data_IF_414231785604
#
_entry.id   IF_414231785604
#
_cell.length_a   1.000
_cell.length_b   1.000
_cell.length_c   1.000
_cell.angle_alpha   90.00
_cell.angle_beta   90.00
_cell.angle_gamma   90.00
#
_symmetry.space_group_name_H-M   'P 1'
#
loop_
_entity.id
_entity.type
_entity.pdbx_description
1 polymer ?
#
# COMPACT_ATOMS: atom_id res chain seq x y z
N UNK A 1 89.30 29.38 47.48
CA UNK A 1 89.14 28.07 47.80
C UNK A 1 87.69 28.11 47.98
N UNK A 2 87.67 27.04 47.28
CA UNK A 2 86.24 26.30 46.90
C UNK A 2 85.35 26.18 48.15
N UNK A 3 83.84 26.40 48.38
CA UNK A 3 82.97 25.37 48.55
C UNK A 3 81.83 25.79 47.42
N UNK A 4 81.76 25.21 46.90
CA UNK A 4 80.55 24.80 45.52
C UNK A 4 79.39 24.37 46.81
N UNK A 5 78.52 25.39 46.61
CA UNK A 5 77.01 24.85 47.19
C UNK A 5 76.46 23.66 46.26
N UNK A 6 76.74 22.45 46.90
CA UNK A 6 76.36 21.57 45.94
C UNK A 6 74.88 21.14 46.15
N UNK A 7 73.45 21.87 45.84
CA UNK A 7 72.60 21.80 45.55
C UNK A 7 72.32 20.61 44.67
N UNK A 8 71.92 19.57 45.46
CA UNK A 8 71.71 18.13 44.94
C UNK A 8 69.99 18.41 44.07
N UNK A 9 69.51 18.42 43.40
CA UNK A 9 68.44 19.50 42.95
C UNK A 9 67.69 17.58 43.62
N UNK A 10 66.32 18.22 44.17
CA UNK A 10 65.71 17.57 44.81
C UNK A 10 64.80 17.43 43.72
N UNK A 11 64.71 15.79 43.11
CA UNK A 11 63.73 15.77 42.40
C UNK A 11 62.66 14.45 43.49
N UNK A 12 61.31 15.70 42.97
CA UNK A 12 60.19 15.41 43.41
C UNK A 12 60.18 13.99 42.54
N UNK A 13 60.09 13.07 42.68
CA UNK A 13 58.96 12.19 41.61
C UNK A 13 57.67 12.05 42.08
N UNK A 14 56.69 12.88 41.55
CA UNK A 14 55.43 12.61 41.66
C UNK A 14 55.13 11.52 40.83
N UNK A 15 54.77 10.47 41.86
CA UNK A 15 54.36 9.03 40.93
C UNK A 15 52.80 9.39 40.88
N UNK A 16 51.93 9.68 39.90
CA UNK A 16 50.40 9.82 39.47
C UNK A 16 50.18 8.25 39.56
N UNK A 17 50.11 7.77 40.31
CA UNK A 17 49.44 6.48 40.29
C UNK A 17 47.92 6.70 40.03
N UNK A 18 48.03 7.22 38.58
CA UNK A 18 46.77 6.82 37.71
C UNK A 18 46.16 5.62 38.41
N UNK A 19 45.45 5.19 39.25
CA UNK A 19 44.55 4.12 39.07
C UNK A 19 44.23 3.70 38.24
N UNK A 20 44.64 2.98 37.06
CA UNK A 20 43.83 2.87 35.71
C UNK A 20 42.76 2.21 36.13
N UNK A 21 41.77 3.06 35.57
CA UNK A 21 40.44 2.44 35.96
C UNK A 21 40.49 1.34 34.48
N UNK A 22 40.14 0.12 35.13
CA UNK A 22 40.49 -0.83 34.74
C UNK A 22 39.15 -1.45 33.75
N UNK A 23 39.11 -0.58 32.25
CA UNK A 23 38.36 -0.31 31.30
C UNK A 23 38.66 -0.45 30.16
N UNK A 24 40.35 -1.11 29.66
CA UNK A 24 40.38 -1.40 28.67
C UNK A 24 40.55 -2.70 28.60
N UNK A 25 39.92 -4.14 29.33
CA UNK A 25 40.44 -5.12 29.40
C UNK A 25 39.29 -5.81 29.52
N UNK A 26 37.84 -5.09 29.27
CA UNK A 26 36.57 -5.84 29.04
C UNK A 26 35.71 -5.06 28.04
N UNK A 27 36.73 -4.29 27.57
CA UNK A 27 35.36 -3.53 26.64
C UNK A 27 35.60 -4.47 25.09
N UNK A 28 36.37 -5.32 24.73
CA UNK A 28 36.31 -5.98 23.74
C UNK A 28 35.28 -7.31 24.05
N UNK A 29 35.65 -7.93 25.69
CA UNK A 29 34.79 -8.83 25.98
C UNK A 29 33.36 -8.50 25.70
N UNK A 30 32.67 -6.81 26.31
CA UNK A 30 31.68 -6.03 25.65
C UNK A 30 31.04 -6.18 24.61
N UNK A 31 31.96 -5.70 23.92
CA UNK A 31 31.76 -5.37 22.17
C UNK A 31 31.30 -7.43 21.50
N UNK A 32 32.17 -8.43 21.92
CA UNK A 32 31.84 -9.93 21.87
C UNK A 32 30.14 -10.28 22.46
N UNK A 33 30.13 -9.55 23.76
CA UNK A 33 28.48 -10.31 24.35
C UNK A 33 27.85 -9.24 23.68
N UNK A 34 28.14 -8.17 23.03
CA UNK A 34 26.87 -7.30 22.33
C UNK A 34 26.43 -8.13 21.06
N UNK A 35 28.06 -8.20 20.32
CA UNK A 35 27.49 -9.37 18.94
C UNK A 35 26.77 -11.00 19.56
N UNK A 36 27.09 -11.86 20.28
CA UNK A 36 26.08 -12.84 20.55
C UNK A 36 24.84 -12.05 20.74
N UNK A 37 24.48 -11.46 21.70
CA UNK A 37 23.23 -10.84 21.65
C UNK A 37 22.25 -10.71 20.85
N UNK A 38 23.26 -9.92 19.60
CA UNK A 38 22.82 -9.38 18.71
C UNK A 38 22.39 -10.80 17.48
N UNK A 39 23.32 -11.61 17.97
CA UNK A 39 23.23 -12.68 16.80
C UNK A 39 21.94 -13.63 17.48
N UNK A 40 21.44 -14.06 18.81
CA UNK A 40 20.75 -14.26 19.66
C UNK A 40 19.34 -14.15 19.41
N UNK A 41 19.08 -12.39 19.58
CA UNK A 41 17.78 -11.64 19.28
C UNK A 41 17.31 -12.13 17.56
N UNK A 42 18.58 -12.50 16.96
CA UNK A 42 18.09 -12.77 15.45
C UNK A 42 17.97 -14.22 14.80
N UNK A 43 18.60 -14.91 15.98
CA UNK A 43 18.16 -16.38 15.93
C UNK A 43 17.54 -17.06 16.57
N UNK A 44 17.11 -15.90 17.86
CA UNK A 44 14.97 -15.91 18.42
C UNK A 44 14.01 -15.96 17.41
N UNK A 45 14.49 -14.97 16.48
CA UNK A 45 13.34 -14.65 16.01
C UNK A 45 12.85 -14.87 14.51
N UNK A 46 14.36 -15.33 14.18
CA UNK A 46 14.19 -16.39 13.18
C UNK A 46 13.54 -18.56 13.38
N UNK A 47 14.01 -18.23 14.88
CA UNK A 47 13.38 -19.53 15.66
C UNK A 47 11.52 -19.18 15.76
N UNK A 48 11.42 -17.93 15.84
CA UNK A 48 10.09 -17.68 16.01
C UNK A 48 9.15 -17.96 14.71
N UNK A 49 9.76 -17.46 13.44
CA UNK A 49 8.75 -17.10 12.24
C UNK A 49 9.19 -18.77 11.59
N UNK A 50 10.30 -19.58 11.97
CA UNK A 50 10.11 -20.70 11.57
C UNK A 50 9.01 -21.53 12.78
N UNK A 51 8.79 -21.63 13.58
CA UNK A 51 7.91 -22.26 14.36
C UNK A 51 6.39 -21.66 14.75
N UNK A 52 6.06 -20.62 13.73
CA UNK A 52 4.98 -19.84 14.34
C UNK A 52 3.97 -20.12 12.34
N UNK A 53 2.88 -20.84 12.23
CA UNK A 53 2.23 -20.62 11.05
C UNK A 53 1.98 -19.54 10.73
N UNK A 54 2.06 -19.64 9.25
CA UNK A 54 1.67 -18.19 8.68
C UNK A 54 0.85 -17.51 8.95
N UNK A 55 -0.30 -18.31 9.70
CA UNK A 55 -1.47 -17.15 10.11
C UNK A 55 -1.56 -16.75 11.05
N UNK A 56 -0.57 -17.39 12.33
CA UNK A 56 0.14 -16.40 13.52
C UNK A 56 1.05 -14.89 13.22
N UNK A 57 1.91 -15.72 11.86
CA UNK A 57 2.67 -13.98 11.34
C UNK A 57 1.66 -13.21 10.89
N UNK A 58 1.10 -13.16 10.56
CA UNK A 58 -0.05 -12.10 9.60
C UNK A 58 -0.79 -11.63 10.81
N UNK A 59 -1.51 -12.35 12.34
CA UNK A 59 -2.48 -11.56 13.24
C UNK A 59 -1.04 -11.04 13.65
N UNK A 60 0.05 -11.11 13.90
CA UNK A 60 0.88 -9.96 14.59
C UNK A 60 1.61 -8.73 14.16
N UNK A 61 1.67 -9.00 12.54
CA UNK A 61 1.93 -8.04 11.52
C UNK A 61 0.47 -7.44 11.93
N UNK A 62 -0.63 -7.65 11.63
CA UNK A 62 -1.99 -6.62 12.03
C UNK A 62 -1.93 -6.17 13.18
N UNK A 63 -1.32 -6.83 14.47
CA UNK A 63 -0.96 -5.73 16.07
C UNK A 63 0.27 -4.46 15.74
N UNK A 64 1.06 -4.51 15.17
CA UNK A 64 1.81 -3.64 15.28
C UNK A 64 1.65 -2.90 13.78
N UNK A 65 1.04 -2.80 13.04
CA UNK A 65 0.76 -2.12 11.85
C UNK A 65 -1.17 -2.19 12.07
N UNK A 66 -1.48 -1.43 12.66
CA UNK A 66 -2.84 -0.90 12.73
C UNK A 66 -3.34 0.02 11.76
N UNK A 67 -3.32 -0.29 10.35
CA UNK A 67 -3.87 0.36 9.53
C UNK A 67 -5.48 0.18 9.97
N UNK A 68 -6.30 0.68 10.74
CA UNK A 68 -7.64 0.06 10.84
C UNK A 68 -8.50 -1.05 10.08
N UNK A 69 -8.84 -1.70 10.25
CA UNK A 69 -9.93 -2.40 9.23
C UNK A 69 -10.74 -2.43 10.63
N UNK A 70 -12.13 -1.09 10.00
CA UNK A 70 -13.17 -1.65 11.48
C UNK A 70 -13.63 -2.97 10.48
N UNK A 71 -13.24 -4.12 10.27
CA UNK A 71 -13.93 -5.42 9.93
C UNK A 71 -14.36 -6.23 11.60
N UNK A 72 -15.35 -5.67 12.15
CA UNK A 72 -15.84 -6.63 13.44
C UNK A 72 -16.49 -7.66 12.42
N UNK A 73 -15.03 -8.82 12.66
CA UNK A 73 -15.25 -10.38 11.94
C UNK A 73 -15.04 -10.97 13.68
N UNK A 74 -16.13 -11.71 13.89
CA UNK A 74 -16.71 -12.08 14.56
C UNK A 74 -16.25 -13.07 15.62
N UNK A 75 -16.49 -12.84 16.95
CA UNK A 75 -15.77 -13.56 17.98
C UNK A 75 -17.24 -14.24 18.48
N UNK A 76 -17.94 -15.58 18.58
CA UNK A 76 -18.75 -15.94 18.79
C UNK A 76 -18.79 -17.25 18.29
N UNK A 77 -17.90 -18.42 19.04
CA UNK A 77 -18.15 -19.69 18.50
C UNK A 77 -19.38 -20.49 18.90
N UNK A 78 -19.75 -21.54 18.24
CA UNK A 78 -20.64 -22.29 18.53
C UNK A 78 -19.88 -23.72 19.39
N UNK A 79 -20.24 -23.48 20.93
CA UNK A 79 -19.54 -24.59 21.59
C UNK A 79 -19.37 -24.35 23.00
N UNK A 80 -20.68 -25.35 23.61
CA UNK A 80 -21.12 -25.37 25.22
C UNK A 80 -19.55 -25.85 25.80
N UNK A 81 -18.82 -25.36 26.15
CA UNK A 81 -17.81 -24.43 27.40
C UNK A 81 -16.80 -23.86 27.16
N UNK A 82 -16.33 -23.04 28.42
CA UNK A 82 -15.68 -21.81 28.37
C UNK A 82 -14.66 -21.37 28.41
N UNK A 83 -14.10 -19.77 27.89
CA UNK A 83 -13.00 -19.57 28.22
C UNK A 83 -12.62 -17.83 28.15
N UNK A 84 -12.86 -17.02 29.48
CA UNK A 84 -12.96 -15.99 29.90
C UNK A 84 -11.53 -15.09 29.18
N UNK A 85 -11.37 -14.12 28.54
CA UNK A 85 -10.63 -13.51 28.06
C UNK A 85 -10.55 -12.10 29.41
N UNK A 86 -9.82 -12.35 30.06
CA UNK A 86 -9.29 -11.55 31.17
C UNK A 86 -9.08 -9.88 30.46
N UNK A 87 -9.21 -9.05 31.10
CA UNK A 87 -8.61 -7.90 30.46
C UNK A 87 -9.93 -7.34 29.43
N UNK A 88 -10.61 -6.12 30.05
CA UNK A 88 -9.80 -4.77 31.13
C UNK A 88 -11.62 -4.14 30.95
N UNK A 89 -12.41 -3.71 31.78
CA UNK A 89 -13.15 -2.56 32.38
C UNK A 89 -14.19 -1.91 31.70
N UNK A 90 -15.35 -2.11 32.21
CA UNK A 90 -15.89 -0.93 32.80
C UNK A 90 -15.38 0.54 32.31
N UNK A 91 -16.29 1.60 31.75
CA UNK A 91 -16.35 2.45 32.16
C UNK A 91 -17.70 2.97 31.36
N UNK A 92 -18.80 2.86 32.58
CA UNK A 92 -19.82 3.66 32.60
C UNK A 92 -19.49 4.96 32.23
N UNK A 93 -20.08 5.60 31.73
CA UNK A 93 -20.46 7.29 31.53
C UNK A 93 -21.67 7.55 31.57
N UNK A 94 -22.27 7.65 32.57
CA UNK A 94 -23.91 8.30 32.73
C UNK A 94 -24.10 9.26 31.96
N UNK A 95 -25.05 9.43 30.91
CA UNK A 95 -26.41 10.26 31.10
C UNK A 95 -25.96 11.84 31.29
N UNK A 96 -26.37 12.52 30.18
CA UNK A 96 -26.72 13.78 30.29
C UNK A 96 -28.16 13.97 29.77
N UNK A 97 -29.47 13.52 29.68
CA UNK A 97 -30.88 14.13 29.58
C UNK A 97 -31.43 15.78 29.18
N UNK A 98 -31.86 15.48 27.97
CA UNK A 98 -33.15 16.78 27.70
C UNK A 98 -33.71 16.80 26.66
N UNK A 99 -34.54 15.98 26.44
CA UNK A 99 -36.12 16.16 25.33
C UNK A 99 -36.77 15.22 26.26
N UNK A 100 -37.89 16.23 27.02
CA UNK A 100 -38.95 14.98 27.21
C UNK A 100 -40.15 14.71 25.70
N UNK A 101 -40.52 13.87 25.53
CA UNK A 101 -41.81 14.03 24.71
C UNK A 101 -42.46 12.65 25.45
N UNK A 102 -43.75 12.93 25.74
CA UNK A 102 -44.60 11.71 26.11
C UNK A 102 -45.48 11.51 25.42
N UNK A 103 -45.82 10.50 24.20
CA UNK A 103 -46.67 9.62 23.75
C UNK A 103 -45.87 8.10 23.10
N UNK A 104 -46.88 7.19 24.40
CA UNK A 104 -46.65 5.99 23.35
C UNK A 104 -47.31 5.84 22.04
N UNK A 105 -46.92 5.02 21.34
CA UNK A 105 -47.77 5.10 19.91
C UNK A 105 -47.15 3.34 19.89
N UNK A 106 -48.30 2.64 20.36
CA UNK A 106 -47.66 1.01 19.96
C UNK A 106 -48.30 0.86 18.29
N UNK A 107 -47.33 0.13 18.09
CA UNK A 107 -47.34 -0.22 16.23
C UNK A 107 -46.02 0.52 15.18
N UNK A 108 -45.30 -0.37 15.46
CA UNK A 108 -44.86 -1.56 14.49
C UNK A 108 -43.12 -2.28 14.80
N UNK A 109 -43.63 -3.78 15.00
CA UNK A 109 -42.59 -4.46 14.97
C UNK A 109 -41.59 -4.37 13.71
N UNK A 110 -40.23 -3.69 14.40
CA UNK A 110 -39.39 -3.86 13.03
C UNK A 110 -39.06 -4.83 13.27
N UNK A 111 -38.56 -5.76 11.94
CA UNK A 111 -38.50 -7.46 11.51
C UNK A 111 -36.97 -7.02 12.14
N UNK A 112 -36.50 -7.83 12.86
CA UNK A 112 -35.06 -7.96 12.94
C UNK A 112 -34.24 -8.48 11.89
N UNK A 113 -33.03 -8.14 11.84
CA UNK A 113 -32.12 -8.25 10.20
C UNK A 113 -32.19 -9.48 9.96
N UNK A 114 -33.15 -9.64 8.56
CA UNK A 114 -33.10 -11.54 8.31
C UNK A 114 -31.82 -11.90 7.85
N UNK A 115 -31.55 -13.00 8.02
CA UNK A 115 -30.11 -13.73 7.84
C UNK A 115 -29.95 -13.43 6.13
N UNK A 116 -30.71 -13.12 5.37
CA UNK A 116 -30.28 -13.14 4.02
C UNK A 116 -29.46 -11.95 3.26
N UNK A 117 -28.97 -10.77 4.28
CA UNK A 117 -28.14 -9.79 3.45
C UNK A 117 -26.40 -10.60 3.64
N UNK A 118 -26.26 -11.07 4.76
CA UNK A 118 -24.77 -11.71 4.38
C UNK A 118 -24.25 -12.81 3.39
N UNK A 119 -25.82 -13.59 3.04
CA UNK A 119 -25.16 -14.58 1.48
C UNK A 119 -25.44 -14.08 -0.03
N UNK A 120 -26.11 -12.39 -0.05
CA UNK A 120 -26.04 -12.13 -1.53
C UNK A 120 -24.84 -10.74 -1.50
N UNK A 121 -24.13 -10.59 -0.24
CA UNK A 121 -23.09 -9.78 -0.04
C UNK A 121 -21.71 -10.79 -1.09
N UNK A 122 -21.71 -12.17 -0.13
CA UNK A 122 -20.55 -13.41 -0.56
C UNK A 122 -20.92 -13.71 -1.78
N UNK A 123 -21.80 -13.52 -2.27
CA UNK A 123 -22.01 -14.03 -3.93
C UNK A 123 -21.83 -13.42 -5.08
N UNK A 124 -22.15 -11.94 -4.73
CA UNK A 124 -20.95 -10.47 -5.58
C UNK A 124 -20.14 -10.48 -5.16
N UNK A 125 -19.63 -10.47 -4.24
CA UNK A 125 -17.95 -10.90 -3.95
C UNK A 125 -17.19 -12.00 -4.99
N UNK A 126 -17.98 -12.90 -4.64
CA UNK A 126 -17.61 -14.31 -6.06
C UNK A 126 -17.74 -14.50 -6.98
N UNK A 127 -18.91 -13.27 -7.99
CA UNK A 127 -19.47 -13.10 -9.25
C UNK A 127 -17.74 -11.70 -9.34
N UNK A 128 -17.90 -11.02 -9.01
CA UNK A 128 -16.60 -10.19 -9.26
C UNK A 128 -14.84 -10.39 -9.46
N UNK A 129 -14.91 -11.46 -8.08
CA UNK A 129 -13.21 -11.97 -8.22
C UNK A 129 -13.58 -12.94 -9.01
N UNK A 130 -14.51 -13.85 -9.67
CA UNK A 130 -14.23 -14.21 -11.05
C UNK A 130 -13.89 -13.38 -12.21
N UNK A 131 -14.65 -12.38 -12.27
CA UNK A 131 -14.96 -11.47 -13.67
C UNK A 131 -13.34 -10.87 -13.56
N UNK A 132 -12.99 -10.31 -12.12
CA UNK A 132 -11.49 -9.89 -12.61
C UNK A 132 -10.77 -10.72 -13.02
N UNK A 133 -10.58 -11.86 -12.33
CA UNK A 133 -9.82 -13.34 -12.95
C UNK A 133 -9.69 -13.14 -14.39
N UNK A 134 -10.76 -13.02 -14.78
CA UNK A 134 -11.22 -13.28 -16.53
C UNK A 134 -10.64 -12.48 -16.91
N UNK A 135 -10.68 -10.73 -16.84
CA UNK A 135 -10.21 -9.80 -17.05
C UNK A 135 -8.50 -9.57 -17.58
N UNK A 136 -7.93 -10.09 -16.13
CA UNK A 136 -6.55 -10.51 -15.58
C UNK A 136 -5.95 -11.78 -16.58
N UNK A 137 -6.97 -12.94 -16.76
CA UNK A 137 -6.25 -14.02 -17.61
C UNK A 137 -6.22 -13.68 -19.08
N UNK A 138 -7.24 -12.78 -19.63
CA UNK A 138 -7.35 -12.33 -20.59
C UNK A 138 -6.24 -11.51 -21.00
N UNK A 139 -5.81 -10.33 -20.40
CA UNK A 139 -4.75 -9.66 -20.48
C UNK A 139 -3.06 -10.34 -20.36
N UNK A 140 -2.93 -11.34 -19.30
CA UNK A 140 -1.70 -12.13 -19.80
C UNK A 140 -1.62 -12.85 -20.90
N UNK A 141 -3.26 -14.06 -21.42
CA UNK A 141 -2.74 -14.35 -22.66
C UNK A 141 -2.85 -13.71 -23.74
N UNK A 142 -2.79 -12.20 -24.24
CA UNK A 142 -2.60 -11.88 -25.06
C UNK A 142 -0.84 -11.44 -25.08
N UNK A 143 -0.23 -11.63 -23.95
CA UNK A 143 1.62 -11.00 -24.41
C UNK A 143 1.94 -12.19 -24.79
N UNK A 144 1.76 -13.65 -25.23
CA UNK A 144 1.82 -14.71 -25.97
C UNK A 144 1.95 -14.59 -27.37
N UNK A 145 0.92 -13.73 -27.88
CA UNK A 145 0.77 -14.42 -29.58
C UNK A 145 1.55 -14.12 -30.46
N UNK A 146 2.31 -12.95 -30.15
CA UNK A 146 3.11 -11.74 -31.46
C UNK A 146 3.85 -11.20 -30.63
N UNK A 147 5.03 -10.82 -30.84
CA UNK A 147 6.33 -10.33 -30.60
C UNK A 147 5.55 -8.22 -30.20
N UNK A 148 5.02 -8.13 -30.97
CA UNK A 148 4.10 -6.35 -30.49
C UNK A 148 3.06 -6.78 -29.19
N UNK A 149 2.71 -7.50 -29.10
CA UNK A 149 2.02 -8.18 -27.63
C UNK A 149 2.67 -8.36 -25.99
N UNK A 150 4.21 -8.88 -26.52
CA UNK A 150 5.01 -8.92 -25.11
C UNK A 150 5.21 -7.62 -25.22
N UNK A 151 5.32 -6.61 -26.47
CA UNK A 151 5.73 -5.52 -25.70
C UNK A 151 4.89 -4.59 -25.13
N UNK A 152 3.90 -4.67 -25.51
CA UNK A 152 2.67 -4.24 -24.70
C UNK A 152 2.61 -4.86 -23.24
N UNK A 153 2.53 -5.99 -22.92
CA UNK A 153 2.83 -6.88 -21.82
C UNK A 153 3.28 -6.18 -20.82
N UNK A 154 4.74 -5.67 -21.20
CA UNK A 154 5.63 -4.58 -20.43
C UNK A 154 5.35 -3.68 -19.71
N UNK A 155 4.24 -3.00 -20.52
CA UNK A 155 3.57 -1.82 -19.54
C UNK A 155 2.57 -2.05 -18.63
N UNK A 156 1.86 -3.26 -18.62
CA UNK A 156 0.98 -3.54 -18.10
C UNK A 156 1.03 -4.10 -16.73
N UNK A 157 0.78 -3.45 -15.65
CA UNK A 157 0.64 -4.47 -14.39
C UNK A 157 -0.84 -4.40 -13.31
N UNK A 158 -1.20 -5.71 -13.17
CA UNK A 158 -2.57 -5.62 -12.61
C UNK A 158 -2.65 -6.01 -11.05
N UNK A 159 -3.65 -5.16 -10.07
CA UNK A 159 -3.39 -5.74 -9.29
C UNK A 159 -5.09 -5.46 -8.59
N UNK A 160 -5.68 -6.35 -7.89
CA UNK A 160 -7.16 -6.15 -6.86
C UNK A 160 -6.62 -5.42 -5.51
N UNK A 161 -7.94 -4.59 -5.84
CA UNK A 161 -8.22 -3.47 -4.42
C UNK A 161 -9.65 -3.72 -4.13
N UNK A 162 -10.06 -2.58 -3.05
CA UNK A 162 -11.27 -2.89 -2.92
C UNK A 162 -12.12 -2.09 -3.59
N UNK A 163 -11.88 -1.05 -3.90
CA UNK A 163 -12.04 0.11 -5.24
C UNK A 163 -12.72 -1.40 -6.33
N UNK A 164 -11.84 -1.95 -6.71
CA UNK A 164 -11.73 -3.40 -7.72
C UNK A 164 -10.57 -3.72 -8.65
N UNK A 165 -10.29 -4.11 -9.80
CA UNK A 165 -9.64 -4.36 -10.52
C UNK A 165 -8.86 -3.17 -11.20
N UNK A 166 -8.20 -3.21 -10.53
CA UNK A 166 -7.06 -2.05 -11.08
C UNK A 166 -5.86 -2.64 -12.20
N UNK A 167 -5.98 -2.34 -13.55
CA UNK A 167 -5.31 -2.59 -14.22
C UNK A 167 -4.31 -0.96 -14.59
N UNK A 168 -2.72 -1.07 -14.57
CA UNK A 168 -2.65 0.41 -14.53
C UNK A 168 -1.89 -0.15 -16.07
N UNK A 169 -0.97 1.28 -16.55
CA UNK A 169 -0.59 1.46 -17.93
C UNK A 169 0.67 2.12 -17.77
N UNK A 170 2.37 2.24 -17.68
CA UNK A 170 3.25 2.92 -17.53
C UNK A 170 4.35 3.33 -18.71
N UNK A 171 4.52 4.09 -18.23
CA UNK A 171 5.66 4.33 -19.36
C UNK A 171 6.92 3.72 -19.36
N UNK A 172 7.48 3.13 -20.55
CA UNK A 172 9.14 2.91 -20.40
C UNK A 172 9.54 3.00 -21.44
N UNK A 173 11.33 3.27 -21.42
CA UNK A 173 12.05 4.12 -21.79
C UNK A 173 12.01 4.41 -23.13
N UNK A 174 12.09 2.77 -23.62
CA UNK A 174 12.07 2.92 -24.85
C UNK A 174 10.47 3.00 -25.40
N UNK A 175 9.52 2.78 -24.52
CA UNK A 175 8.09 3.02 -25.54
C UNK A 175 7.39 3.91 -24.38
N UNK A 176 7.11 5.42 -24.52
CA UNK A 176 6.69 5.96 -23.92
C UNK A 176 5.08 6.29 -23.90
N UNK A 177 4.36 6.15 -23.29
CA UNK A 177 2.71 6.24 -23.85
C UNK A 177 2.35 7.57 -23.96
N UNK A 178 2.84 8.61 -23.84
CA UNK A 178 2.64 9.84 -24.55
C UNK A 178 4.22 10.80 -24.90
N UNK A 179 3.77 11.52 -25.83
CA UNK A 179 5.12 12.45 -26.49
C UNK A 179 5.60 13.46 -25.19
N UNK A 180 6.88 12.70 -24.49
CA UNK A 180 7.24 13.94 -24.04
C UNK A 180 6.20 14.47 -22.44
N UNK A 181 6.42 15.77 -22.15
CA UNK A 181 5.54 16.09 -20.99
C UNK A 181 4.18 16.70 -21.98
N UNK A 182 3.73 16.15 -22.51
CA UNK A 182 2.00 16.26 -23.24
C UNK A 182 1.47 15.60 -22.81
N UNK A 183 0.19 15.35 -23.04
CA UNK A 183 -0.88 14.77 -23.35
C UNK A 183 -1.31 14.17 -24.88
N UNK A 184 -0.17 14.36 -25.58
CA UNK A 184 -0.54 13.29 -26.80
C UNK A 184 0.00 11.92 -26.73
N UNK A 185 -1.10 11.29 -27.07
CA UNK A 185 -0.86 9.69 -27.21
C UNK A 185 0.27 9.41 -27.85
N UNK A 186 1.57 8.69 -27.59
CA UNK A 186 2.00 7.79 -28.61
C UNK A 186 1.40 6.14 -29.42
N UNK A 187 1.48 5.44 -30.47
CA UNK A 187 0.72 4.70 -31.41
C UNK A 187 0.76 3.39 -30.16
N UNK A 188 1.69 3.25 -29.23
CA UNK A 188 1.88 2.04 -28.01
C UNK A 188 0.25 2.05 -27.10
N UNK A 189 0.34 3.86 -27.09
CA UNK A 189 -0.95 3.38 -26.29
C UNK A 189 -2.87 3.82 -26.85
N UNK A 190 -2.65 3.83 -28.22
CA UNK A 190 -3.56 3.07 -28.97
C UNK A 190 -3.97 1.92 -29.47
N UNK A 191 -2.99 1.13 -28.81
CA UNK A 191 -2.92 -0.58 -29.47
C UNK A 191 -3.07 -1.08 -27.91
N UNK A 192 -2.79 0.07 -26.71
CA UNK A 192 -3.22 -1.31 -25.35
C UNK A 192 -4.52 -0.68 -25.55
N UNK A 193 -5.42 0.60 -25.90
CA UNK A 193 -6.57 0.92 -25.80
C UNK A 193 -7.57 -0.28 -26.83
N UNK A 194 -6.74 -0.60 -27.33
CA UNK A 194 -7.77 -1.68 -28.57
C UNK A 194 -8.17 -2.85 -27.52
N UNK A 195 -6.63 -3.12 -27.30
CA UNK A 195 -6.45 -4.53 -26.10
C UNK A 195 -7.46 -3.89 -25.11
N UNK A 196 -7.69 -3.00 -24.55
CA UNK A 196 -8.58 -3.34 -23.44
C UNK A 196 -9.57 -3.27 -23.68
N UNK A 197 -10.49 -2.28 -24.59
CA UNK A 197 -11.92 -1.78 -24.67
C UNK A 197 -12.34 -4.38 -25.58
N UNK A 198 -11.07 -4.84 -26.39
CA UNK A 198 -11.60 -6.27 -26.64
C UNK A 198 -11.13 -7.18 -25.01
N UNK A 199 -10.86 -7.32 -24.17
CA UNK A 199 -10.52 -7.77 -22.73
C UNK A 199 -11.80 -6.50 -21.77
N UNK A 200 -11.63 -5.53 -22.05
CA UNK A 200 -13.00 -5.01 -20.55
C UNK A 200 -14.49 -5.10 -21.91
N UNK A 201 -14.63 -5.51 -22.68
CA UNK A 201 -15.97 -5.85 -23.41
C UNK A 201 -16.25 -7.38 -22.78
N UNK A 202 -15.84 -8.01 -22.19
CA UNK A 202 -16.14 -9.97 -21.25
C UNK A 202 -16.46 -9.49 -19.99
N UNK A 203 -16.93 -7.63 -19.56
CA UNK A 203 -17.57 -7.54 -18.71
C UNK A 203 -18.35 -6.41 -18.53
N UNK A 204 -18.88 -6.25 -17.68
CA UNK A 204 -20.23 -5.06 -18.21
C UNK A 204 -20.22 -3.91 -16.83
N UNK A 205 -19.11 -4.01 -15.95
CA UNK A 205 -19.04 -3.61 -14.69
C UNK A 205 -18.54 -1.78 -15.43
N UNK A 206 -18.85 -1.11 -14.66
CA UNK A 206 -18.29 0.42 -14.60
C UNK A 206 -17.00 0.95 -14.46
N UNK A 207 -16.31 2.12 -14.86
CA UNK A 207 -14.83 1.91 -14.88
C UNK A 207 -14.31 3.28 -14.62
N UNK A 208 -13.39 3.52 -14.02
CA UNK A 208 -13.15 4.67 -13.54
C UNK A 208 -11.48 4.90 -14.02
N UNK A 209 -10.87 5.93 -14.59
CA UNK A 209 -9.48 6.01 -14.75
C UNK A 209 -9.03 7.34 -14.38
N UNK A 210 -7.65 7.06 -14.04
CA UNK A 210 -6.93 7.31 -13.14
C UNK A 210 -5.62 8.03 -14.15
N UNK A 211 -4.73 9.17 -14.02
CA UNK A 211 -3.91 9.85 -14.47
C UNK A 211 -2.24 9.95 -13.41
N UNK A 212 -1.64 9.63 -13.07
CA UNK A 212 -0.54 10.07 -12.74
C UNK A 212 0.70 10.11 -13.76
N UNK A 213 1.35 10.98 -13.33
CA UNK A 213 2.66 11.57 -13.72
C UNK A 213 4.12 11.70 -13.05
N UNK A 214 4.96 11.80 -13.53
CA UNK A 214 6.17 11.75 -12.55
C UNK A 214 6.56 13.11 -12.03
N UNK A 215 7.28 13.06 -10.95
CA UNK A 215 7.87 14.48 -10.41
C UNK A 215 8.34 15.50 -11.28
N UNK A 216 8.35 17.00 -11.54
CA UNK A 216 9.55 17.56 -11.70
C UNK A 216 10.10 18.45 -11.04
N UNK A 217 11.11 18.75 -11.40
CA UNK A 217 11.78 19.33 -10.77
C UNK A 217 11.45 20.57 -10.25
N UNK A 218 12.29 20.55 -8.73
CA UNK A 218 11.10 22.17 -8.26
C UNK A 218 11.76 23.65 -8.06
N UNK A 219 12.85 23.72 -9.25
CA UNK A 219 12.80 24.99 -10.16
C UNK A 219 12.09 25.28 -10.96
N UNK A 220 11.51 24.22 -11.51
CA UNK A 220 10.34 24.61 -12.94
C UNK A 220 9.54 25.62 -12.51
N UNK A 221 9.25 26.89 -13.08
CA UNK A 221 8.54 27.81 -12.87
C UNK A 221 6.79 27.32 -12.96
N UNK A 222 6.52 27.06 -13.67
CA UNK A 222 5.42 26.37 -13.37
C UNK A 222 5.42 24.79 -13.34
N UNK A 223 4.84 24.18 -12.61
CA UNK A 223 4.66 22.91 -12.73
C UNK A 223 3.14 22.23 -13.10
N UNK A 224 3.10 21.71 -14.46
CA UNK A 224 2.21 21.04 -14.77
C UNK A 224 1.54 20.45 -14.18
N UNK A 225 1.73 19.19 -13.41
CA UNK A 225 1.69 18.10 -12.89
C UNK A 225 0.07 17.55 -12.78
N UNK A 226 -0.54 18.82 -12.40
CA UNK A 226 -2.11 18.49 -12.24
C UNK A 226 -2.29 18.56 -13.53
N UNK A 227 -2.43 19.35 -14.17
CA UNK A 227 -3.29 19.77 -15.87
C UNK A 227 -2.84 18.70 -16.34
N UNK A 228 -1.55 18.07 -16.41
CA UNK A 228 -0.86 17.15 -17.28
C UNK A 228 -1.39 15.66 -16.83
N UNK A 229 -1.51 15.24 -15.87
CA UNK A 229 -2.09 13.82 -15.31
C UNK A 229 -3.72 14.02 -16.00
N UNK A 230 -3.95 14.85 -15.88
CA UNK A 230 -5.95 15.07 -15.57
C UNK A 230 -6.11 15.00 -17.35
N UNK A 231 -5.20 15.61 -17.44
CA UNK A 231 -5.38 15.56 -19.58
C UNK A 231 -4.95 14.49 -20.44
N UNK A 232 -4.05 13.56 -19.65
CA UNK A 232 -3.59 12.43 -19.84
C UNK A 232 -4.50 11.25 -19.79
N UNK A 233 -5.18 11.21 -18.48
CA UNK A 233 -6.26 10.56 -18.51
C UNK A 233 -7.26 10.76 -19.35
N UNK A 234 -7.90 11.90 -19.69
CA UNK A 234 -8.56 12.47 -21.00
C UNK A 234 -8.54 11.92 -22.24
N UNK A 235 -7.07 11.67 -22.56
CA UNK A 235 -6.35 11.36 -23.72
C UNK A 235 -6.76 10.02 -23.98
N UNK A 236 -6.75 9.34 -22.49
CA UNK A 236 -7.00 7.46 -22.81
C UNK A 236 -8.19 7.64 -22.93
N UNK A 237 -9.39 8.10 -22.00
CA UNK A 237 -10.40 8.39 -22.54
C UNK A 237 -11.24 8.58 -23.53
N UNK A 238 -10.50 9.24 -24.61
CA UNK A 238 -11.01 9.83 -25.49
C UNK A 238 -10.39 8.03 -26.68
N UNK A 239 -9.25 8.02 -26.54
CA UNK A 239 -9.11 6.49 -27.14
C UNK A 239 -9.91 5.40 -26.85
N UNK A 240 -9.93 5.40 -25.77
CA UNK A 240 -10.86 4.11 -25.76
C UNK A 240 -12.39 4.13 -26.42
N UNK A 241 -13.18 5.82 -26.47
CA UNK A 241 -14.02 5.76 -27.05
C UNK A 241 -14.18 5.69 -28.46
N UNK A 242 -12.99 6.17 -28.91
CA UNK A 242 -12.51 5.92 -30.49
C UNK A 242 -12.43 4.41 -31.02
N UNK A 243 -12.30 3.46 -30.64
CA UNK A 243 -11.90 2.25 -30.23
C UNK A 243 -13.26 1.11 -30.12
N UNK A 244 -14.39 2.34 -29.51
CA UNK A 244 -15.57 1.22 -29.42
C UNK A 244 -16.48 1.24 -28.19
N UNK A 245 -15.38 1.82 -27.10
CA UNK A 245 -15.69 1.52 -25.25
C UNK A 245 -16.97 2.25 -25.29
N UNK A 246 -17.38 1.74 -24.46
CA UNK A 246 -19.14 2.48 -24.02
C UNK A 246 -18.98 3.17 -22.64
N UNK A 247 -19.02 4.66 -23.53
CA UNK A 247 -18.81 6.02 -23.00
C UNK A 247 -19.83 5.93 -21.30
N UNK A 248 -20.84 5.35 -20.99
CA UNK A 248 -21.78 5.28 -19.86
C UNK A 248 -20.95 4.51 -19.17
N UNK A 249 -20.07 3.79 -19.60
CA UNK A 249 -19.39 2.61 -18.70
C UNK A 249 -18.44 3.32 -17.83
N UNK A 250 -17.57 4.72 -18.05
CA UNK A 250 -16.97 5.16 -17.69
C UNK A 250 -17.46 6.45 -16.75
N UNK A 251 -17.55 6.29 -15.06
CA UNK A 251 -17.98 6.79 -14.16
C UNK A 251 -17.07 8.26 -13.69
N UNK A 252 -15.59 7.88 -13.97
CA UNK A 252 -14.97 8.99 -13.22
C UNK A 252 -13.86 8.78 -14.32
N UNK A 253 -13.04 10.18 -14.06
CA UNK A 253 -11.79 10.60 -14.69
C UNK A 253 -11.32 12.08 -13.70
N UNK A 254 -10.08 11.17 -13.11
CA UNK A 254 -9.33 11.92 -12.47
C UNK A 254 -7.44 11.90 -12.72
N UNK A 255 -7.37 13.39 -12.26
CA UNK A 255 -5.51 13.44 -12.55
C UNK A 255 -4.81 13.57 -11.24
N UNK A 256 -3.95 12.78 -10.91
CA UNK A 256 -3.53 12.61 -9.25
C UNK A 256 -2.40 13.33 -9.39
N UNK A 257 -1.85 14.17 -10.27
CA UNK A 257 -0.61 14.75 -10.44
C UNK A 257 1.19 13.84 -9.87
N UNK A 258 2.08 14.23 -9.22
CA UNK A 258 2.86 13.41 -8.70
C UNK A 258 2.52 12.71 -7.27
N UNK A 259 1.72 12.86 -6.68
CA UNK A 259 1.48 12.53 -5.91
C UNK A 259 1.34 11.48 -4.90
N UNK A 260 1.12 10.31 -6.02
CA UNK A 260 1.23 8.97 -5.75
C UNK A 260 2.36 8.32 -6.53
N UNK A 261 4.01 8.39 -6.08
CA UNK A 261 4.66 7.67 -7.29
C UNK A 261 5.09 6.38 -7.17
N UNK A 262 5.21 5.33 -7.94
CA UNK A 262 5.33 4.07 -7.75
C UNK A 262 6.27 3.78 -7.45
N UNK A 263 7.19 4.33 -7.93
CA UNK A 263 8.55 3.80 -7.68
C UNK A 263 9.07 5.10 -7.30
N UNK A 264 10.89 4.70 -6.73
CA UNK A 264 12.11 6.16 -6.13
C UNK A 264 12.84 5.54 -7.63
N UNK A 265 13.41 6.88 -8.20
CA UNK A 265 13.14 8.14 -7.74
C UNK A 265 11.90 8.83 -7.94
N UNK A 266 11.18 9.79 -7.61
CA UNK A 266 9.84 10.21 -8.24
C UNK A 266 9.92 10.73 -9.17
N UNK A 267 10.85 11.19 -10.10
CA UNK A 267 10.97 11.64 -11.43
C UNK A 267 11.01 10.41 -12.34
N UNK A 268 10.89 9.23 -11.72
CA UNK A 268 11.42 7.87 -12.95
C UNK A 268 10.37 8.13 -13.63
N UNK A 269 10.46 7.43 -15.12
CA UNK A 269 9.87 7.34 -16.51
C UNK A 269 8.22 6.51 -15.76
N UNK A 270 8.61 5.35 -15.31
CA UNK A 270 7.55 4.64 -14.79
C UNK A 270 6.50 5.40 -13.51
N UNK A 271 6.99 6.57 -13.11
CA UNK A 271 5.55 7.39 -12.44
C UNK A 271 4.61 7.94 -12.97
N UNK A 272 5.14 8.30 -14.75
CA UNK A 272 4.28 8.24 -15.49
C UNK A 272 3.34 7.30 -16.12
N UNK A 273 1.85 7.06 -15.20
CA UNK A 273 0.83 5.63 -15.60
C UNK A 273 -0.43 6.57 -15.46
N UNK A 274 -1.11 5.31 -16.49
CA UNK A 274 -2.52 5.51 -16.24
C UNK A 274 -3.05 4.34 -15.50
N UNK A 275 -4.72 4.42 -15.08
CA UNK A 275 -4.68 3.54 -14.33
C UNK A 275 -6.20 3.30 -14.94
N UNK A 276 -6.78 2.00 -15.87
CA UNK A 276 -8.22 1.73 -15.31
C UNK A 276 -8.73 0.67 -14.52
N UNK A 277 -9.67 1.54 -13.57
CA UNK A 277 -10.24 0.44 -12.64
C UNK A 277 -11.84 -0.17 -12.82
N UNK A 278 -11.35 -1.34 -12.95
CA UNK A 278 -12.86 -2.19 -12.97
C UNK A 278 -13.14 -1.87 -11.85
N UNK A 279 -14.73 -1.06 -11.95
CA UNK A 279 -15.45 -0.87 -10.40
C UNK A 279 -16.11 -2.16 -9.82
N UNK A 280 -16.28 -2.36 -8.78
CA UNK A 280 -16.97 -3.52 -8.21
C UNK A 280 -18.66 -2.71 -8.21
N UNK A 281 -19.66 -3.17 -8.93
CA UNK A 281 -20.88 -3.17 -8.54
C UNK A 281 -21.12 -2.14 -7.46
N UNK A 282 -21.63 -0.95 -7.71
CA UNK A 282 -22.15 -0.30 -6.02
C UNK A 282 -23.75 -0.19 -6.19
N UNK A 283 -24.25 -0.98 -4.89
CA UNK A 283 -25.39 -0.75 -4.30
C UNK A 283 -25.96 0.80 -4.01
#
# INVERSE_FOLDING_TARGET
MSLRDNAVPVIIKRKKVVRGGGHHGGAWKVAYADFVTAMMAFFLLMWLLNATTEKQRKGLADYFNPTVPINRVSGGGDGAFGGDSVFSDRQMAQSGTGASQQRPTTLLQAPGPSGTEVSDASQEQQKFAQMAKDVDSALQGLGGESMASQTLARHIVTRVTDEGLIVEFFDIDDAPLFARDSATPEPVLGEIAAVLVKVFGLVSNEVALNGHVRAYPAMLRENPVWELSLARAQAMRALLEEQGFDRQRIQRVTGFADRAPATEPPMAARNNRLELILLRAQH
#
